data_IF_126440366470
#
_entry.id   IF_126440366470
#
_cell.length_a   1.000
_cell.length_b   1.000
_cell.length_c   1.000
_cell.angle_alpha   90.00
_cell.angle_beta   90.00
_cell.angle_gamma   90.00
#
_symmetry.space_group_name_H-M   'P 1'
#
loop_
_entity.id
_entity.type
_entity.pdbx_description
1 polymer ?
#
# COMPACT_ATOMS: atom_id res chain seq x y z
N UNK A 1 63.70 0.61 -51.47
CA UNK A 1 63.46 0.74 -52.67
C UNK A 1 62.29 1.34 -53.14
N UNK A 2 62.30 2.10 -53.72
CA UNK A 2 61.14 2.37 -55.53
C UNK A 2 59.80 2.91 -54.75
N UNK A 3 59.03 3.89 -54.76
CA UNK A 3 59.42 4.86 -55.89
C UNK A 3 57.48 5.30 -55.50
N UNK A 4 57.29 6.87 -54.93
CA UNK A 4 56.87 7.63 -55.95
C UNK A 4 56.06 7.37 -57.01
N UNK A 5 54.42 7.86 -56.71
CA UNK A 5 53.99 8.63 -58.03
C UNK A 5 53.24 9.42 -57.88
N UNK A 6 53.25 10.61 -57.60
CA UNK A 6 52.61 11.86 -58.25
C UNK A 6 51.36 11.93 -59.20
N UNK A 7 50.27 12.32 -59.12
CA UNK A 7 49.25 12.55 -60.10
C UNK A 7 48.53 13.64 -59.55
N UNK A 8 48.23 14.95 -59.66
CA UNK A 8 47.38 16.24 -59.93
C UNK A 8 46.72 16.13 -60.85
N UNK A 9 45.47 16.58 -60.52
CA UNK A 9 44.66 16.87 -61.40
C UNK A 9 43.60 18.61 -60.78
N UNK A 10 43.81 19.34 -61.56
CA UNK A 10 43.14 20.40 -60.97
C UNK A 10 42.37 20.73 -62.50
N UNK A 11 41.24 22.00 -61.22
CA UNK A 11 40.30 22.67 -62.10
C UNK A 11 38.83 21.58 -63.08
N UNK A 12 37.66 22.08 -62.55
CA UNK A 12 37.02 23.50 -63.18
C UNK A 12 35.64 23.77 -61.78
N UNK A 13 35.69 25.40 -61.59
CA UNK A 13 34.98 25.74 -61.19
C UNK A 13 33.44 25.81 -62.12
N UNK A 14 32.45 26.02 -61.54
CA UNK A 14 30.95 26.35 -62.85
C UNK A 14 30.17 26.68 -61.35
N UNK A 15 29.79 28.48 -61.08
CA UNK A 15 29.62 29.02 -60.59
C UNK A 15 27.67 28.71 -61.29
N UNK A 16 26.92 27.95 -60.58
CA UNK A 16 25.54 28.58 -61.00
C UNK A 16 24.72 29.27 -60.13
N UNK A 17 24.72 30.86 -59.95
CA UNK A 17 23.60 31.17 -59.94
C UNK A 17 22.68 31.24 -59.86
N UNK A 18 21.73 29.96 -59.18
CA UNK A 18 20.19 29.82 -59.42
C UNK A 18 19.53 30.94 -58.17
N UNK A 19 18.76 32.04 -58.35
CA UNK A 19 18.05 32.80 -57.45
C UNK A 19 16.98 31.92 -57.24
N UNK A 20 16.40 31.57 -56.34
CA UNK A 20 15.32 30.79 -56.00
C UNK A 20 14.85 31.68 -55.12
N UNK A 21 13.79 32.24 -55.46
CA UNK A 21 12.73 33.32 -54.69
C UNK A 21 11.86 32.61 -53.98
N UNK A 22 11.99 33.23 -52.69
CA UNK A 22 10.69 32.93 -52.06
C UNK A 22 9.84 32.14 -51.96
N UNK A 23 10.32 30.79 -51.22
CA UNK A 23 9.18 30.12 -50.59
C UNK A 23 9.50 30.33 -48.81
N UNK A 24 8.59 30.84 -48.33
CA UNK A 24 8.25 31.52 -46.91
C UNK A 24 7.85 30.34 -46.16
N UNK A 25 9.11 29.79 -45.01
CA UNK A 25 8.86 29.59 -44.23
C UNK A 25 8.33 29.16 -43.49
N UNK A 26 7.09 28.88 -42.90
CA UNK A 26 6.19 29.08 -41.97
C UNK A 26 6.77 28.83 -41.00
N UNK A 27 7.37 30.15 -40.27
CA UNK A 27 7.05 30.50 -38.93
C UNK A 27 6.34 29.70 -38.06
N UNK A 28 6.66 29.02 -37.61
CA UNK A 28 5.71 28.47 -36.56
C UNK A 28 5.79 29.13 -35.36
N UNK A 29 4.50 30.00 -35.33
CA UNK A 29 4.61 30.71 -34.09
C UNK A 29 4.38 29.77 -32.97
N UNK A 30 5.05 28.89 -32.25
CA UNK A 30 5.65 29.14 -30.86
C UNK A 30 5.44 30.15 -30.18
N UNK A 31 3.84 30.58 -30.09
CA UNK A 31 3.64 31.28 -29.51
C UNK A 31 4.01 31.02 -27.56
N UNK A 32 5.48 31.40 -27.47
CA UNK A 32 5.67 31.29 -25.93
C UNK A 32 4.85 32.08 -25.17
N UNK A 33 3.75 30.79 -24.58
CA UNK A 33 2.83 30.56 -23.44
C UNK A 33 3.68 30.80 -22.35
N UNK A 34 4.16 32.18 -21.92
CA UNK A 34 4.97 32.00 -20.39
C UNK A 34 4.13 31.07 -19.57
N UNK A 35 4.81 30.15 -19.02
CA UNK A 35 4.20 29.01 -17.77
C UNK A 35 3.82 30.17 -16.67
N UNK A 36 2.27 29.84 -16.87
CA UNK A 36 1.39 30.79 -15.97
C UNK A 36 2.38 30.32 -14.21
N UNK A 37 2.04 31.89 -13.49
CA UNK A 37 2.98 32.26 -12.64
C UNK A 37 2.05 31.34 -11.72
N UNK A 38 2.77 30.16 -10.95
CA UNK A 38 2.43 29.51 -9.83
C UNK A 38 3.10 28.94 -9.13
N UNK A 39 2.39 28.81 -7.50
CA UNK A 39 3.34 28.36 -6.84
C UNK A 39 2.63 26.87 -6.38
N UNK A 40 3.91 25.94 -5.99
CA UNK A 40 3.55 24.16 -5.89
C UNK A 40 4.06 24.11 -4.01
N UNK A 41 2.98 23.23 -3.88
CA UNK A 41 2.99 23.04 -2.49
C UNK A 41 2.76 21.79 -2.13
N UNK A 42 3.44 20.97 -0.90
CA UNK A 42 3.13 19.07 -0.62
C UNK A 42 2.53 19.67 0.89
N UNK A 43 1.15 19.24 0.81
CA UNK A 43 0.40 18.87 1.60
C UNK A 43 0.51 17.52 2.37
N UNK A 44 0.34 17.75 3.65
CA UNK A 44 0.44 16.49 4.41
C UNK A 44 -0.81 16.59 5.41
N UNK A 45 -1.88 15.56 5.58
CA UNK A 45 -3.28 15.26 6.16
C UNK A 45 -3.21 14.24 6.92
N UNK A 46 -3.60 14.39 8.13
CA UNK A 46 -3.27 12.95 9.13
C UNK A 46 -4.54 13.33 10.18
N UNK A 47 -5.39 11.61 9.89
CA UNK A 47 -6.59 11.29 10.83
C UNK A 47 -6.06 10.10 11.68
N UNK A 48 -5.53 10.63 13.07
CA UNK A 48 -5.86 9.96 14.05
C UNK A 48 -7.10 8.84 14.55
N UNK A 49 -7.48 8.08 14.37
CA UNK A 49 -8.47 6.99 15.11
C UNK A 49 -7.99 5.95 15.92
N UNK A 50 -8.79 5.61 16.58
CA UNK A 50 -8.84 4.27 17.10
C UNK A 50 -9.21 3.15 16.49
N UNK A 51 -9.11 2.08 16.32
CA UNK A 51 -8.82 0.55 16.03
C UNK A 51 -10.66 0.54 16.07
N UNK A 52 -11.11 -0.31 15.07
CA UNK A 52 -12.63 -0.65 15.71
C UNK A 52 -12.65 -2.45 15.79
N UNK A 53 -11.71 -2.63 14.65
CA UNK A 53 -12.14 -3.95 13.76
C UNK A 53 -10.44 -4.47 14.13
N UNK A 54 -10.72 -6.21 14.29
CA UNK A 54 -9.38 -6.65 14.60
C UNK A 54 -9.63 -7.79 13.60
N UNK A 55 -8.60 -8.60 13.30
CA UNK A 55 -8.20 -10.24 12.20
C UNK A 55 -7.49 -10.87 13.15
N UNK A 56 -7.83 -12.15 13.15
CA UNK A 56 -6.94 -12.99 14.21
C UNK A 56 -6.82 -13.48 12.77
N UNK A 57 -5.59 -14.96 12.28
CA UNK A 57 -5.38 -16.24 11.91
C UNK A 57 -5.49 -17.07 12.84
N UNK A 58 -6.02 -18.44 12.47
CA UNK A 58 -6.32 -19.53 13.81
C UNK A 58 -5.89 -20.91 12.71
N UNK A 59 -4.98 -21.59 13.29
CA UNK A 59 -4.37 -22.80 12.63
C UNK A 59 -4.56 -23.99 13.46
N UNK A 60 -4.16 -25.01 12.79
CA UNK A 60 -4.45 -26.26 12.70
C UNK A 60 -3.23 -26.95 12.43
N UNK A 61 -2.22 -27.49 13.13
CA UNK A 61 -1.05 -28.17 12.84
C UNK A 61 -1.27 -30.10 13.51
N UNK A 62 -1.57 -30.56 12.44
CA UNK A 62 -1.86 -32.12 12.92
C UNK A 62 -0.55 -33.05 12.28
N UNK A 63 -0.04 -34.26 12.86
CA UNK A 63 1.08 -35.11 12.64
C UNK A 63 0.15 -36.32 12.82
N UNK A 64 0.44 -37.50 11.34
CA UNK A 64 0.08 -38.63 11.50
C UNK A 64 1.09 -39.72 11.02
N UNK A 65 1.17 -40.88 10.99
CA UNK A 65 2.00 -41.95 9.93
C UNK A 65 1.86 -41.90 8.66
N UNK A 66 0.36 -41.83 8.53
CA UNK A 66 0.08 -41.18 6.87
C UNK A 66 -0.27 -39.91 6.69
N UNK A 67 -0.65 -39.65 4.91
CA UNK A 67 -0.98 -38.34 4.77
C UNK A 67 -2.62 -38.33 4.86
N UNK A 68 -3.39 -39.33 4.37
CA UNK A 68 -4.79 -39.60 4.90
C UNK A 68 -4.96 -39.45 6.25
N UNK A 69 -4.81 -39.85 7.43
CA UNK A 69 -4.84 -39.80 8.36
C UNK A 69 -4.39 -38.50 9.32
N UNK A 70 -3.58 -38.14 9.03
CA UNK A 70 -2.62 -36.42 9.45
C UNK A 70 -4.11 -35.07 8.79
N UNK A 71 -4.33 -35.31 7.68
CA UNK A 71 -5.29 -34.54 6.86
C UNK A 71 -6.94 -34.66 7.33
N UNK A 72 -7.42 -35.79 7.93
CA UNK A 72 -8.35 -35.83 8.10
C UNK A 72 -8.90 -35.29 9.89
N UNK A 73 -7.82 -35.48 10.33
CA UNK A 73 -7.32 -35.31 11.58
C UNK A 73 -7.79 -33.82 11.89
N UNK A 74 -6.77 -32.83 10.78
CA UNK A 74 -6.81 -31.62 10.66
C UNK A 74 -8.05 -31.41 10.39
N UNK A 75 -8.61 -31.64 9.14
CA UNK A 75 -9.68 -31.52 8.98
C UNK A 75 -11.17 -31.21 9.88
N UNK A 76 -10.88 -32.22 10.53
CA UNK A 76 -11.71 -32.41 11.73
C UNK A 76 -11.69 -31.73 13.09
N UNK A 77 -10.11 -30.81 13.24
CA UNK A 77 -10.03 -30.10 14.35
C UNK A 77 -10.48 -28.74 13.74
N UNK A 78 -10.05 -28.41 12.24
CA UNK A 78 -10.24 -27.00 11.36
C UNK A 78 -11.83 -26.30 11.18
N UNK A 79 -12.55 -27.93 11.24
CA UNK A 79 -14.01 -27.70 10.90
C UNK A 79 -14.89 -27.23 12.28
N UNK A 80 -14.07 -28.00 13.41
CA UNK A 80 -14.55 -27.16 15.16
C UNK A 80 -14.00 -25.90 14.82
N UNK A 81 -12.92 -25.48 14.77
CA UNK A 81 -12.20 -24.08 15.20
C UNK A 81 -13.49 -23.23 13.97
N UNK A 82 -14.03 -23.19 12.99
CA UNK A 82 -14.37 -22.36 12.36
C UNK A 82 -15.91 -22.28 12.79
N UNK A 83 -16.46 -23.55 13.33
CA UNK A 83 -17.67 -23.29 13.45
C UNK A 83 -17.61 -22.58 15.09
N UNK A 84 -16.74 -22.51 15.74
CA UNK A 84 -16.38 -22.01 17.19
C UNK A 84 -16.29 -20.86 17.04
N UNK A 85 -15.30 -19.79 15.88
CA UNK A 85 -15.03 -18.79 15.62
C UNK A 85 -16.27 -18.15 14.70
N UNK A 86 -17.49 -18.81 14.43
CA UNK A 86 -18.62 -18.34 13.90
C UNK A 86 -19.54 -17.81 15.32
N UNK A 87 -19.71 -18.63 16.18
CA UNK A 87 -20.44 -19.22 17.20
C UNK A 87 -19.98 -18.05 17.78
N UNK A 88 -18.49 -17.47 18.02
CA UNK A 88 -17.73 -16.06 18.97
C UNK A 88 -18.21 -14.55 18.25
N UNK A 89 -18.80 -14.49 17.11
CA UNK A 89 -19.27 -13.70 16.36
C UNK A 89 -18.26 -13.43 15.04
N UNK A 90 -17.35 -14.31 14.68
CA UNK A 90 -16.51 -13.82 14.20
C UNK A 90 -17.04 -13.97 12.52
N UNK A 91 -16.62 -12.96 11.89
CA UNK A 91 -17.04 -12.67 10.46
C UNK A 91 -15.88 -12.72 9.38
N UNK A 92 -16.55 -12.13 8.18
CA UNK A 92 -15.01 -12.84 7.04
C UNK A 92 -14.28 -13.29 6.51
N UNK A 93 -15.24 -15.43 7.61
CA UNK A 93 -13.96 -16.16 7.21
C UNK A 93 -13.38 -16.64 6.36
N UNK A 94 -12.01 -16.78 6.12
CA UNK A 94 -11.58 -16.98 4.49
C UNK A 94 -10.23 -18.02 5.14
N UNK A 95 -10.13 -19.41 4.41
CA UNK A 95 -9.19 -20.04 4.41
C UNK A 95 -7.55 -19.27 4.01
N UNK A 96 -7.07 -19.22 5.11
CA UNK A 96 -5.65 -18.53 4.25
C UNK A 96 -4.66 -19.63 3.46
N UNK A 97 -4.48 -20.85 4.40
CA UNK A 97 -3.95 -21.80 3.85
C UNK A 97 -4.26 -23.31 4.61
N UNK A 98 -3.69 -24.34 3.15
CA UNK A 98 -4.03 -25.66 3.47
C UNK A 98 -2.67 -26.41 3.27
N UNK A 99 -1.78 -27.39 3.66
CA UNK A 99 -0.26 -28.14 3.44
C UNK A 99 -0.40 -29.38 4.07
N UNK A 100 0.12 -30.36 3.42
CA UNK A 100 0.69 -31.44 3.87
C UNK A 100 1.89 -31.45 3.42
N UNK A 101 2.68 -31.89 4.32
CA UNK A 101 3.84 -32.14 4.10
C UNK A 101 4.80 -33.41 4.95
N UNK A 102 5.52 -34.09 3.94
CA UNK A 102 6.47 -35.15 4.54
C UNK A 102 7.56 -35.06 5.31
N UNK A 103 7.16 -35.32 6.71
CA UNK A 103 8.15 -35.57 7.69
C UNK A 103 9.26 -36.66 7.53
N UNK A 104 10.90 -35.75 8.05
CA UNK A 104 11.81 -37.27 7.38
C UNK A 104 13.03 -36.82 8.55
N UNK A 105 13.27 -37.99 8.55
CA UNK A 105 14.72 -38.21 9.88
C UNK A 105 15.52 -37.80 9.60
N UNK A 106 17.18 -37.89 9.84
CA UNK A 106 18.16 -37.33 9.29
C UNK A 106 19.18 -38.09 8.34
N UNK A 107 17.97 -39.55 8.22
CA UNK A 107 18.82 -40.27 6.72
C UNK A 107 17.60 -39.78 5.83
N UNK A 108 17.01 -38.96 5.71
CA UNK A 108 16.45 -38.46 4.75
C UNK A 108 14.64 -39.81 3.80
N UNK A 109 14.04 -40.90 5.39
CA UNK A 109 13.20 -41.34 5.82
C UNK A 109 12.09 -40.28 5.75
N UNK A 110 10.78 -41.02 5.25
CA UNK A 110 9.96 -40.39 5.59
C UNK A 110 9.58 -40.79 7.17
N UNK A 111 9.22 -40.51 7.90
CA UNK A 111 8.79 -40.54 9.51
C UNK A 111 7.03 -40.80 9.61
N UNK A 112 6.63 -39.78 8.74
CA UNK A 112 5.12 -38.92 8.80
C UNK A 112 4.72 -38.04 8.20
N UNK A 113 3.97 -37.46 8.14
CA UNK A 113 3.14 -36.61 7.86
C UNK A 113 2.47 -35.25 8.32
N UNK A 114 2.83 -34.00 8.06
CA UNK A 114 2.67 -33.15 8.80
C UNK A 114 1.22 -32.08 8.33
N UNK A 115 0.21 -31.81 8.86
CA UNK A 115 -0.66 -31.04 7.79
C UNK A 115 -1.14 -29.78 8.45
N UNK A 116 -1.14 -28.59 7.72
CA UNK A 116 -1.74 -27.03 8.42
C UNK A 116 -2.41 -26.79 7.79
N UNK A 117 -3.55 -25.87 8.28
CA UNK A 117 -4.38 -25.27 8.11
C UNK A 117 -4.50 -24.13 8.30
N UNK A 118 -4.70 -23.28 8.41
CA UNK A 118 -5.77 -21.36 8.70
C UNK A 118 -6.62 -20.76 8.21
N UNK A 119 -7.42 -20.56 9.20
CA UNK A 119 -8.48 -19.60 8.22
C UNK A 119 -7.99 -18.46 9.41
N UNK A 120 -8.31 -17.14 8.40
CA UNK A 120 -8.38 -15.87 9.38
C UNK A 120 -9.62 -15.49 9.69
N UNK A 121 -10.59 -14.46 10.57
CA UNK A 121 -11.85 -13.90 10.80
C UNK A 121 -11.19 -12.81 11.13
N UNK A 122 -12.34 -12.21 10.97
CA UNK A 122 -12.62 -10.93 11.43
C UNK A 122 -13.32 -10.64 13.08
N UNK A 123 -13.28 -9.65 13.52
CA UNK A 123 -14.08 -9.06 15.02
C UNK A 123 -14.22 -7.90 14.89
N UNK A 124 -15.05 -7.38 16.10
CA UNK A 124 -14.49 -6.17 17.20
C UNK A 124 -13.83 -6.25 17.71
N UNK A 125 -13.05 -5.25 18.15
CA UNK A 125 -12.16 -5.20 19.20
C UNK A 125 -12.62 -6.19 20.80
N UNK A 126 -13.53 -5.33 20.65
CA UNK A 126 -13.96 -5.69 22.71
C UNK A 126 -13.98 -7.36 22.00
N UNK A 127 -14.94 -7.97 21.05
CA UNK A 127 -14.93 -9.27 21.03
C UNK A 127 -13.54 -10.07 20.34
N UNK A 128 -12.50 -9.60 20.16
CA UNK A 128 -11.47 -10.21 19.12
C UNK A 128 -10.96 -11.10 20.19
N UNK A 129 -10.93 -10.94 21.57
CA UNK A 129 -10.00 -12.21 22.82
C UNK A 129 -11.18 -13.19 22.94
N UNK A 130 -12.31 -12.88 23.03
CA UNK A 130 -13.04 -14.15 22.89
C UNK A 130 -13.01 -15.01 21.66
N UNK A 131 -12.81 -14.32 20.43
CA UNK A 131 -12.72 -15.08 19.43
C UNK A 131 -11.41 -15.95 19.81
N UNK A 132 -10.66 -15.57 19.82
CA UNK A 132 -8.75 -16.24 20.48
C UNK A 132 -9.05 -17.46 20.62
N UNK A 133 -9.94 -17.07 22.05
CA UNK A 133 -10.07 -17.99 23.15
C UNK A 133 -10.51 -19.10 22.57
N UNK A 134 -12.06 -18.62 21.98
CA UNK A 134 -12.48 -19.48 21.41
C UNK A 134 -12.02 -20.59 20.43
N UNK A 135 -11.07 -20.14 19.61
CA UNK A 135 -10.17 -20.74 18.93
C UNK A 135 -9.44 -22.13 19.18
N UNK A 136 -9.07 -21.76 20.35
CA UNK A 136 -7.98 -22.37 20.65
C UNK A 136 -8.87 -23.16 21.63
N UNK A 137 -10.02 -23.17 22.37
CA UNK A 137 -11.18 -23.92 23.23
C UNK A 137 -11.40 -24.98 21.95
N UNK A 138 -11.52 -25.04 20.55
CA UNK A 138 -11.98 -25.50 19.57
C UNK A 138 -10.62 -25.91 19.02
N UNK A 139 -9.68 -26.09 19.56
CA UNK A 139 -8.47 -27.13 19.02
C UNK A 139 -7.68 -26.54 18.13
N UNK A 140 -7.73 -25.14 17.97
CA UNK A 140 -6.43 -24.09 17.31
C UNK A 140 -5.31 -24.28 17.81
N UNK A 141 -3.75 -24.79 17.79
CA UNK A 141 -2.88 -24.63 18.55
C UNK A 141 -1.81 -23.97 17.51
N UNK A 142 -2.20 -23.09 16.08
CA UNK A 142 -1.24 -21.58 16.41
C UNK A 142 -2.16 -20.47 15.61
N UNK A 143 -2.13 -19.40 16.51
CA UNK A 143 -2.94 -18.23 16.79
C UNK A 143 -2.33 -16.70 16.40
N UNK A 144 -2.13 -16.41 15.00
CA UNK A 144 -1.45 -14.96 14.98
C UNK A 144 -2.80 -13.63 15.25
N UNK A 145 -1.72 -12.60 15.57
CA UNK A 145 -2.89 -11.69 15.92
C UNK A 145 -2.97 -10.97 16.77
N UNK A 146 -3.83 -10.32 16.99
CA UNK A 146 -4.70 -9.26 16.70
C UNK A 146 -4.19 -8.48 15.86
N UNK A 147 -4.26 -8.40 14.43
CA UNK A 147 -4.21 -7.53 13.41
C UNK A 147 -5.47 -6.46 13.54
N UNK A 148 -4.98 -5.30 14.21
CA UNK A 148 -6.04 -3.99 14.40
C UNK A 148 -6.19 -3.08 13.48
N UNK A 149 -7.67 -3.21 12.87
CA UNK A 149 -7.65 -2.20 11.81
C UNK A 149 -8.91 -1.34 11.91
N UNK A 150 -9.44 -0.71 10.94
CA UNK A 150 -10.14 0.37 11.17
C UNK A 150 -11.38 0.16 9.91
N UNK A 151 -12.82 0.07 10.01
CA UNK A 151 -13.99 -0.42 9.60
C UNK A 151 -14.03 0.45 8.30
N UNK A 152 -14.28 1.95 8.23
CA UNK A 152 -14.92 2.63 7.41
C UNK A 152 -12.60 3.61 6.94
N UNK A 153 -12.25 2.99 6.46
CA UNK A 153 -10.59 3.42 6.37
C UNK A 153 -10.91 4.22 4.86
N UNK A 154 -11.59 4.23 4.01
CA UNK A 154 -11.81 4.74 3.02
C UNK A 154 -12.65 6.24 3.25
N UNK A 155 -13.35 6.57 4.30
CA UNK A 155 -13.87 7.89 4.16
C UNK A 155 -12.66 8.71 5.06
N UNK A 156 -12.17 7.82 6.49
CA UNK A 156 -11.03 8.29 6.84
C UNK A 156 -9.83 8.65 5.92
N UNK A 157 -9.30 8.04 4.81
CA UNK A 157 -8.88 8.19 4.12
C UNK A 157 -9.13 9.61 2.76
N UNK A 158 -10.34 9.91 2.50
CA UNK A 158 -10.86 11.52 2.63
C UNK A 158 -10.67 12.33 3.28
N UNK A 159 -11.15 12.23 3.91
CA UNK A 159 -11.33 12.95 5.38
C UNK A 159 -9.38 13.65 5.22
N UNK A 160 -8.81 12.84 5.64
CA UNK A 160 -7.15 12.60 5.23
C UNK A 160 -6.55 13.61 3.88
N UNK A 161 -7.25 13.30 2.50
CA UNK A 161 -6.94 14.06 2.02
C UNK A 161 -7.13 15.20 2.03
N UNK A 162 -8.56 15.64 2.30
CA UNK A 162 -9.03 17.31 2.84
C UNK A 162 -8.01 18.04 3.28
N UNK A 163 -7.70 17.41 4.36
CA UNK A 163 -6.76 18.00 5.35
C UNK A 163 -5.07 17.86 4.97
N UNK A 164 -5.04 17.41 3.65
CA UNK A 164 -3.66 17.61 3.15
C UNK A 164 -3.95 18.70 2.02
N UNK A 165 -5.22 19.10 1.51
CA UNK A 165 -5.21 20.03 0.88
C UNK A 165 -5.24 21.64 1.77
N UNK A 166 -5.75 21.60 2.80
CA UNK A 166 -5.63 22.47 3.13
C UNK A 166 -4.44 22.72 3.69
N UNK A 167 -3.50 22.20 4.01
CA UNK A 167 -2.51 22.07 4.74
C UNK A 167 -1.23 22.61 3.25
N UNK A 168 -1.68 21.93 2.13
CA UNK A 168 -0.88 22.83 0.61
C UNK A 168 -1.19 24.17 0.60
N UNK A 169 -2.37 25.11 1.00
CA UNK A 169 -3.05 25.90 1.27
C UNK A 169 -2.01 27.08 1.95
N UNK A 170 -2.22 26.11 3.03
CA UNK A 170 -1.46 26.94 4.17
C UNK A 170 0.20 27.39 4.29
N UNK A 171 0.78 26.18 3.38
CA UNK A 171 1.84 26.73 3.05
C UNK A 171 1.92 27.72 1.77
N UNK A 172 0.97 27.51 1.10
CA UNK A 172 1.32 28.52 -0.17
C UNK A 172 0.94 29.95 0.29
N UNK A 173 0.19 29.84 1.09
CA UNK A 173 -0.34 31.07 1.74
C UNK A 173 0.87 32.24 2.69
N UNK A 174 1.69 31.20 3.51
CA UNK A 174 2.60 31.53 3.87
C UNK A 174 3.80 31.95 2.99
N UNK A 175 4.25 31.47 2.01
CA UNK A 175 4.99 31.97 0.96
C UNK A 175 4.49 32.47 -0.19
N UNK A 176 3.08 32.86 -0.04
CA UNK A 176 2.68 34.00 -0.84
C UNK A 176 2.90 35.49 0.22
N UNK A 177 2.74 35.04 1.11
CA UNK A 177 3.39 36.28 2.72
C UNK A 177 4.80 36.89 2.32
N UNK A 178 5.64 35.73 2.47
CA UNK A 178 6.66 36.53 2.19
C UNK A 178 7.53 36.60 1.00
N UNK A 179 6.56 36.53 -0.07
CA UNK A 179 7.20 36.57 -1.47
C UNK A 179 6.36 38.47 -1.97
N UNK A 180 5.66 38.16 -1.16
CA UNK A 180 4.86 39.74 -0.95
C UNK A 180 3.52 39.29 -2.73
N UNK A 181 3.08 38.20 -2.97
CA UNK A 181 2.28 37.62 -4.17
C UNK A 181 0.90 37.07 -3.90
N UNK A 182 -0.30 36.48 -4.07
CA UNK A 182 -1.50 36.70 -3.82
C UNK A 182 -1.64 35.04 -4.37
N UNK A 183 -1.90 34.01 -3.21
CA UNK A 183 -2.33 32.93 -3.58
C UNK A 183 -3.82 32.52 -4.59
N UNK A 184 -4.04 32.07 -5.39
CA UNK A 184 -5.33 32.43 -6.43
C UNK A 184 -5.93 30.76 -6.44
N UNK A 185 -6.68 30.30 -7.28
CA UNK A 185 -6.79 29.18 -7.26
C UNK A 185 -6.36 27.88 -7.92
N UNK A 186 -6.63 27.07 -7.08
CA UNK A 186 -6.17 25.44 -7.18
C UNK A 186 -6.14 25.52 -9.24
N UNK A 187 -4.80 24.54 -9.52
CA UNK A 187 -4.30 25.01 -10.58
C UNK A 187 -4.14 23.20 -11.02
N UNK A 188 -3.87 22.72 -10.31
CA UNK A 188 -3.56 20.96 -10.22
C UNK A 188 -3.50 20.53 -9.36
N UNK A 189 -3.65 19.37 -9.13
CA UNK A 189 -3.25 18.68 -7.62
C UNK A 189 -3.53 17.37 -7.75
N UNK A 190 -2.42 16.39 -7.44
CA UNK A 190 -1.63 15.53 -7.56
C UNK A 190 -1.66 14.92 -6.29
N UNK A 191 -2.73 13.46 -6.19
CA UNK A 191 -2.23 13.08 -4.75
C UNK A 191 -0.86 11.73 -4.99
N UNK A 192 -0.10 11.96 -4.74
CA UNK A 192 1.04 10.79 -3.90
C UNK A 192 0.38 9.66 -3.18
N UNK A 193 1.19 8.43 -4.09
CA UNK A 193 0.30 7.23 -3.70
C UNK A 193 0.80 7.06 -1.71
N UNK A 194 -0.45 6.75 -1.17
CA UNK A 194 -0.67 6.67 0.38
C UNK A 194 0.31 5.51 0.65
N UNK A 195 1.33 5.70 1.45
CA UNK A 195 1.96 5.10 2.06
C UNK A 195 1.03 4.02 2.95
N UNK A 196 1.69 2.73 3.46
CA UNK A 196 0.88 2.16 4.29
C UNK A 196 0.41 2.39 6.12
N UNK A 197 -0.95 2.91 6.29
CA UNK A 197 -1.03 3.65 7.68
C UNK A 197 0.11 2.59 8.43
N UNK A 198 0.76 3.70 9.64
CA UNK A 198 1.80 3.60 10.43
C UNK A 198 1.37 3.81 11.71
N UNK A 199 0.90 2.28 12.24
CA UNK A 199 0.17 1.88 13.67
C UNK A 199 1.17 3.05 14.81
N UNK A 200 0.53 4.26 15.61
CA UNK A 200 1.22 5.00 16.47
C UNK A 200 0.70 4.39 17.87
N UNK A 201 1.35 3.46 18.66
CA UNK A 201 1.20 3.48 19.61
C UNK A 201 0.90 4.25 20.74
N UNK A 202 -0.03 4.80 20.75
CA UNK A 202 -0.35 5.43 22.32
C UNK A 202 -1.36 4.42 22.59
N UNK A 203 -1.21 4.33 24.17
CA UNK A 203 -2.13 3.33 25.11
C UNK A 203 -3.44 3.97 25.23
N UNK A 204 -4.28 3.12 24.74
CA UNK A 204 -5.90 3.42 24.66
C UNK A 204 -6.43 1.86 25.57
N UNK A 205 -6.65 2.20 26.71
CA UNK A 205 -7.29 0.70 27.46
C UNK A 205 -8.60 0.00 27.08
N UNK A 206 -8.38 -0.51 26.40
CA UNK A 206 -10.23 -1.38 26.25
C UNK A 206 -10.23 -2.37 26.77
N UNK A 207 -11.61 -2.35 27.81
CA UNK A 207 -11.90 -3.40 28.79
C UNK A 207 -12.70 -4.68 27.24
N UNK A 208 -11.85 -5.91 27.52
CA UNK A 208 -11.79 -7.06 26.57
C UNK A 208 -12.28 -8.50 27.76
N UNK A 209 -13.32 -8.96 26.99
CA UNK A 209 -13.76 -9.84 27.74
C UNK A 209 -12.72 -11.21 27.18
N UNK A 210 -12.04 -12.02 27.83
CA UNK A 210 -11.20 -12.92 27.33
C UNK A 210 -9.44 -12.16 27.45
N UNK A 211 -8.99 -12.78 26.46
CA UNK A 211 -7.23 -12.38 26.28
C UNK A 211 -7.06 -10.94 25.90
N UNK A 212 -6.72 -10.09 26.70
CA UNK A 212 -6.77 -9.11 26.66
C UNK A 212 -5.68 -8.32 25.78
N UNK A 213 -6.56 -7.30 24.75
CA UNK A 213 -6.08 -6.62 23.44
C UNK A 213 -6.43 -4.96 23.51
N UNK A 214 -5.24 -4.57 23.57
CA UNK A 214 -5.26 -2.65 23.73
C UNK A 214 -5.38 -2.34 22.40
N UNK A 215 -6.13 -1.27 22.18
CA UNK A 215 -6.26 -0.88 20.64
C UNK A 215 -5.25 -0.09 20.11
N UNK A 216 -4.80 0.99 20.79
CA UNK A 216 -4.06 1.82 20.51
C UNK A 216 -4.55 3.13 19.54
N UNK A 217 -4.02 4.02 18.72
CA UNK A 217 -4.27 4.90 17.74
C UNK A 217 -3.68 4.81 16.45
N UNK A 218 -4.48 4.85 15.44
CA UNK A 218 -3.72 4.66 13.97
C UNK A 218 -3.74 5.79 13.62
N UNK A 219 -2.58 6.41 12.57
CA UNK A 219 -2.77 7.44 11.89
C UNK A 219 -2.98 7.16 10.26
N UNK A 220 -4.33 7.60 9.79
CA UNK A 220 -4.40 7.73 8.37
C UNK A 220 -3.57 8.93 7.65
N UNK A 221 -2.87 8.16 7.17
CA UNK A 221 -2.15 9.69 6.42
C UNK A 221 -2.80 9.90 4.35
N UNK A 222 -2.48 11.11 4.23
CA UNK A 222 -2.57 11.39 2.77
C UNK A 222 -1.59 12.38 2.43
N UNK A 223 -1.21 12.54 1.20
CA UNK A 223 -0.13 13.01 0.88
C UNK A 223 -0.54 13.84 -0.74
N UNK A 224 -0.41 15.23 -0.62
CA UNK A 224 -0.94 15.80 -1.90
C UNK A 224 0.33 16.93 -2.53
N UNK A 225 0.31 16.88 -3.82
CA UNK A 225 1.33 18.43 -4.16
C UNK A 225 0.01 18.72 -4.58
N UNK A 226 -0.27 20.17 -4.53
CA UNK A 226 -0.80 21.27 -5.20
C UNK A 226 -0.26 22.63 -5.30
N UNK A 227 -0.73 22.82 -7.28
CA UNK A 227 -0.09 23.93 -7.84
C UNK A 227 -1.35 25.07 -7.93
N UNK A 228 -1.01 25.75 -7.14
CA UNK A 228 -1.95 26.92 -7.15
C UNK A 228 -1.71 28.49 -8.38
N UNK A 229 -2.46 28.95 -8.58
CA UNK A 229 -1.71 30.24 -9.83
C UNK A 229 -1.80 31.39 -8.60
N UNK A 230 -0.80 32.29 -8.96
CA UNK A 230 -0.29 33.46 -8.44
C UNK A 230 -1.29 34.48 -9.07
N UNK A 231 -1.29 35.62 -7.80
CA UNK A 231 -2.17 37.04 -8.23
C UNK A 231 -1.28 37.90 -8.24
#
# INVERSE_FOLDING_TARGET
MRRLWTLTFAAAVLVAAAAFAGVGRPEAARGDVAPPDTVTTLGHGVVTVVPDEASISAGVHTQAASASDALAQNAKLMNSVIAALKAAGGTDLQTQQVSLNPQTNDQNQVTGYAADDSVSAKAKIADVGALIDAAVAAGANNVDGPNLDVSDRDALYRDALGKAVEDARAKAEALAQAGGFGVGPVSSVTEQSAGAPVPVFQTAVAKSNGTPVEAGTQDVTADVTVTFRIN
#
